data_IF_666767806163
#
_entry.id   IF_666767806163
#
_cell.length_a   1.000
_cell.length_b   1.000
_cell.length_c   1.000
_cell.angle_alpha   90.00
_cell.angle_beta   90.00
_cell.angle_gamma   90.00
#
_symmetry.space_group_name_H-M   'P 1'
#
loop_
_entity.id
_entity.type
_entity.pdbx_description
1 polymer ?
#
# COMPACT_ATOMS: atom_id res chain seq x y z
N UNK A 1 10.44 23.56 -21.47
CA UNK A 1 9.18 23.92 -20.95
C UNK A 1 8.39 22.82 -19.82
N UNK A 2 8.61 22.83 -18.60
CA UNK A 2 8.20 21.99 -17.75
C UNK A 2 6.62 21.93 -17.73
N UNK A 3 5.99 21.34 -18.61
CA UNK A 3 4.77 20.97 -18.59
C UNK A 3 4.43 20.54 -16.66
N UNK A 4 3.93 21.57 -16.08
CA UNK A 4 3.26 21.38 -14.88
C UNK A 4 2.23 20.77 -15.15
N UNK A 5 2.19 19.34 -14.78
CA UNK A 5 0.68 18.26 -14.99
C UNK A 5 -0.15 18.76 -13.93
N UNK A 6 -1.51 19.51 -13.99
CA UNK A 6 -2.22 19.15 -13.49
C UNK A 6 -2.86 18.45 -12.09
N UNK A 7 -2.24 18.79 -10.95
CA UNK A 7 -2.10 18.26 -9.86
C UNK A 7 -3.73 18.16 -9.54
N UNK A 8 -4.04 16.52 -9.33
CA UNK A 8 -5.39 16.37 -9.01
C UNK A 8 -5.37 16.30 -7.36
N UNK A 9 -5.42 16.84 -6.89
CA UNK A 9 -6.31 17.21 -5.35
C UNK A 9 -6.58 16.02 -4.68
N UNK A 10 -7.41 15.18 -5.09
CA UNK A 10 -8.32 14.17 -4.72
C UNK A 10 -7.25 12.84 -4.42
N UNK A 11 -5.66 12.53 -4.37
CA UNK A 11 -5.01 11.28 -4.79
C UNK A 11 -3.68 11.92 -4.24
N UNK A 12 -3.38 12.70 -3.50
CA UNK A 12 -2.09 12.87 -3.17
C UNK A 12 -1.60 12.29 -2.01
N UNK A 13 -2.51 11.64 -0.97
CA UNK A 13 -2.16 10.73 0.24
C UNK A 13 -1.92 9.41 -0.91
N UNK A 14 -3.12 8.95 -1.93
CA UNK A 14 -1.81 7.89 -2.34
C UNK A 14 -0.82 7.95 -3.10
N UNK A 15 -0.30 8.65 -4.17
CA UNK A 15 0.85 9.37 -4.41
C UNK A 15 1.82 8.85 -3.42
N UNK A 16 1.74 10.01 -2.55
CA UNK A 16 2.99 10.12 -1.15
C UNK A 16 3.10 8.31 -1.03
N UNK A 17 1.97 7.55 -0.91
CA UNK A 17 2.16 6.07 -0.32
C UNK A 17 2.73 5.46 -1.06
N UNK A 18 2.57 5.24 -2.52
CA UNK A 18 3.30 4.85 -4.03
C UNK A 18 4.43 5.33 -3.85
N UNK A 19 4.90 6.58 -4.21
CA UNK A 19 5.85 6.73 -4.06
C UNK A 19 7.22 6.86 -2.80
N UNK A 20 6.32 6.43 -1.45
CA UNK A 20 7.63 5.68 -0.62
C UNK A 20 7.86 4.52 -0.92
N UNK A 21 6.84 3.76 -1.05
CA UNK A 21 6.67 2.38 -0.89
C UNK A 21 8.14 1.93 -2.23
N UNK A 22 7.83 2.75 -3.37
CA UNK A 22 9.12 2.51 -4.12
C UNK A 22 10.44 3.52 -3.89
N UNK A 23 10.29 4.52 -3.25
CA UNK A 23 12.27 4.63 -2.81
C UNK A 23 12.21 3.71 -1.64
N UNK A 24 11.15 2.98 -0.58
CA UNK A 24 11.93 1.94 0.45
C UNK A 24 12.71 0.89 -0.50
N UNK A 25 11.44 0.54 -1.75
CA UNK A 25 11.69 -0.87 -2.32
C UNK A 25 13.15 -1.01 -3.09
N UNK A 26 13.59 0.37 -3.55
CA UNK A 26 14.64 0.76 -4.57
C UNK A 26 15.65 0.81 -2.93
N UNK A 27 15.83 1.54 -2.72
CA UNK A 27 16.88 2.36 -1.48
C UNK A 27 17.21 1.94 0.09
N UNK A 28 15.94 1.49 0.11
CA UNK A 28 16.08 0.66 1.28
C UNK A 28 15.17 2.22 2.44
N UNK A 29 14.37 1.43 4.05
CA UNK A 29 14.12 2.48 4.47
C UNK A 29 14.49 3.72 4.71
N UNK A 30 15.53 3.40 5.36
CA UNK A 30 17.07 4.44 5.58
C UNK A 30 17.24 5.81 4.65
N UNK A 31 16.67 5.58 3.38
CA UNK A 31 16.85 6.54 2.59
C UNK A 31 15.15 7.53 2.29
N UNK A 32 14.34 7.11 2.80
CA UNK A 32 12.86 7.15 2.85
C UNK A 32 12.75 8.76 4.00
N UNK A 33 12.57 9.67 3.43
CA UNK A 33 11.65 10.62 4.26
C UNK A 33 10.96 11.30 3.33
N UNK A 34 10.01 12.43 4.37
CA UNK A 34 9.14 13.54 3.62
C UNK A 34 9.43 14.17 2.81
N UNK A 35 10.24 14.66 3.00
CA UNK A 35 10.83 15.56 1.66
C UNK A 35 10.91 15.14 1.08
N UNK A 36 11.96 14.02 0.41
CA UNK A 36 12.23 12.89 -0.67
C UNK A 36 11.00 12.44 -1.15
N UNK A 37 10.12 12.41 -0.56
CA UNK A 37 8.63 11.74 -1.14
C UNK A 37 8.03 13.07 -1.93
N UNK A 38 8.27 14.07 -0.77
CA UNK A 38 7.30 15.14 -1.81
C UNK A 38 7.96 15.62 -2.97
N UNK A 39 9.76 15.50 -3.30
CA UNK A 39 10.13 15.74 -4.29
C UNK A 39 9.63 14.76 -5.65
N UNK A 40 10.26 13.73 -4.94
CA UNK A 40 9.40 12.48 -6.11
C UNK A 40 7.94 12.46 -6.40
N UNK A 41 6.64 13.02 -5.78
CA UNK A 41 5.79 13.76 -6.28
C UNK A 41 5.08 15.33 -7.15
N UNK A 42 6.33 15.87 -6.99
CA UNK A 42 6.94 17.16 -7.42
C UNK A 42 5.85 18.01 -6.75
N UNK A 43 5.46 17.66 -5.50
CA UNK A 43 4.86 18.98 -4.75
C UNK A 43 5.69 19.65 -3.39
N UNK A 44 5.12 20.69 -3.24
CA UNK A 44 5.86 21.15 -1.84
C UNK A 44 6.13 20.61 -0.63
N UNK A 45 7.60 20.77 -0.32
CA UNK A 45 8.07 19.86 1.02
C UNK A 45 6.76 20.18 2.07
N UNK A 46 6.14 20.62 2.15
CA UNK A 46 4.80 21.44 3.12
C UNK A 46 3.59 20.12 2.96
N UNK A 47 3.23 20.20 1.52
CA UNK A 47 2.06 19.90 1.17
C UNK A 47 2.17 17.80 1.79
N UNK A 48 2.55 17.18 2.07
CA UNK A 48 2.87 15.97 2.85
C UNK A 48 2.00 16.16 4.63
N UNK A 49 2.58 17.14 5.12
CA UNK A 49 2.26 17.03 6.33
C UNK A 49 1.51 17.55 6.67
N UNK A 50 -0.01 18.18 5.66
CA UNK A 50 -1.25 17.59 5.67
C UNK A 50 -1.73 16.62 5.79
N UNK A 51 -1.33 15.23 5.59
CA UNK A 51 -1.17 13.95 5.36
C UNK A 51 -0.75 12.78 6.51
N UNK A 52 0.53 13.42 6.85
CA UNK A 52 1.73 12.71 7.98
C UNK A 52 1.88 13.59 8.55
N UNK A 53 1.79 13.34 9.69
CA UNK A 53 2.87 14.40 10.30
C UNK A 53 4.45 14.05 10.59
N UNK A 54 4.84 13.03 10.36
CA UNK A 54 6.48 12.45 10.56
C UNK A 54 6.70 11.23 9.68
N UNK A 55 7.80 10.77 9.43
CA UNK A 55 8.10 9.46 8.55
C UNK A 55 7.44 8.52 9.23
N UNK A 56 7.02 8.02 10.44
CA UNK A 56 6.32 6.95 10.69
C UNK A 56 4.52 6.49 10.66
N UNK A 57 4.40 7.74 10.55
CA UNK A 57 2.86 8.23 9.94
C UNK A 57 2.83 7.40 8.91
N UNK A 58 4.05 7.79 7.74
CA UNK A 58 4.12 7.70 6.52
C UNK A 58 3.86 6.21 6.35
N UNK A 59 5.17 5.52 6.81
CA UNK A 59 5.17 4.28 6.94
C UNK A 59 4.51 3.12 7.40
N UNK A 60 3.25 3.25 8.35
CA UNK A 60 2.13 2.80 8.74
C UNK A 60 1.14 3.23 7.61
N UNK A 61 1.29 4.06 7.06
CA UNK A 61 0.15 3.82 6.11
C UNK A 61 0.48 3.34 4.81
N UNK A 62 1.62 3.48 4.49
CA UNK A 62 2.43 2.40 3.39
C UNK A 62 1.96 0.72 3.69
N UNK A 63 2.07 0.59 5.23
CA UNK A 63 1.39 -0.97 5.25
C UNK A 63 0.07 -1.27 5.57
N UNK A 64 -0.82 -0.21 5.74
CA UNK A 64 -2.19 -0.17 5.84
C UNK A 64 -2.11 -0.49 4.34
N UNK A 65 -1.72 0.16 3.42
CA UNK A 65 -1.78 0.23 2.08
C UNK A 65 -2.03 -0.61 1.61
N UNK A 66 -0.73 -1.42 1.38
CA UNK A 66 -0.89 -2.58 1.01
C UNK A 66 -1.18 -4.22 1.61
N UNK A 67 -1.45 -3.49 2.70
CA UNK A 67 -2.36 -5.18 3.45
C UNK A 67 -3.81 -4.91 2.96
N UNK A 68 -4.63 -3.74 2.94
CA UNK A 68 -5.53 -3.37 2.05
C UNK A 68 -5.82 -4.02 0.81
N UNK A 69 -4.61 -3.64 -0.14
CA UNK A 69 -4.64 -4.27 -1.54
C UNK A 69 -4.75 -6.27 -1.55
N UNK A 70 -3.95 -6.51 -0.98
CA UNK A 70 -3.39 -7.56 -0.64
C UNK A 70 -5.26 -8.23 -0.18
N UNK A 71 -5.28 -8.17 1.04
CA UNK A 71 -6.66 -8.72 1.00
C UNK A 71 -7.95 -8.32 0.16
N UNK A 72 -8.02 -7.38 -0.42
CA UNK A 72 -9.20 -7.39 -1.70
C UNK A 72 -8.74 -8.03 -2.67
N UNK A 73 -7.74 -8.28 -2.93
CA UNK A 73 -7.02 -9.41 -3.76
C UNK A 73 -7.37 -10.41 -3.85
N UNK A 74 -7.32 -11.14 -2.12
CA UNK A 74 -7.95 -12.28 -2.36
C UNK A 74 -9.10 -12.64 -2.04
N UNK A 75 -9.52 -11.88 -1.19
CA UNK A 75 -11.43 -11.83 -1.50
C UNK A 75 -11.69 -11.82 -2.50
N UNK A 76 -11.28 -10.81 -3.24
CA UNK A 76 -12.38 -11.22 -4.85
C UNK A 76 -11.80 -11.72 -5.41
N UNK A 77 -10.74 -12.80 -5.33
CA UNK A 77 -10.52 -14.48 -5.95
C UNK A 77 -11.37 -15.57 -5.42
N UNK A 78 -11.61 -15.05 -4.75
CA UNK A 78 -13.38 -16.58 -3.69
C UNK A 78 -14.62 -15.80 -3.65
N UNK A 79 -14.84 -14.37 -4.33
CA UNK A 79 -16.17 -14.30 -4.16
C UNK A 79 -17.12 -15.13 -4.38
N UNK A 80 -16.78 -15.93 -5.35
CA UNK A 80 -17.68 -16.81 -5.81
C UNK A 80 -17.81 -18.82 -5.41
N UNK A 81 -16.40 -18.42 -4.47
CA UNK A 81 -16.26 -19.96 -4.45
C UNK A 81 -17.06 -20.18 -2.86
N UNK A 82 -17.29 -21.51 -2.66
CA UNK A 82 -17.74 -22.04 -1.18
C UNK A 82 -16.56 -22.08 -0.47
N UNK A 83 -16.47 -21.18 0.61
CA UNK A 83 -15.96 -21.23 1.62
C UNK A 83 -15.06 -22.60 2.31
N UNK A 84 -16.16 -23.14 2.30
CA UNK A 84 -16.22 -25.05 3.04
C UNK A 84 -15.30 -25.94 2.28
N UNK A 85 -14.94 -25.62 0.57
CA UNK A 85 -14.64 -26.17 -0.47
C UNK A 85 -13.20 -26.13 -0.48
N UNK A 86 -12.03 -27.09 -0.21
CA UNK A 86 -10.92 -27.45 -0.27
C UNK A 86 -10.21 -27.08 -1.42
N UNK A 87 -10.90 -26.79 -2.44
CA UNK A 87 -10.72 -26.08 -3.45
C UNK A 87 -10.59 -24.68 -3.68
N UNK A 88 -11.25 -23.97 -2.67
CA UNK A 88 -10.95 -22.46 -2.09
C UNK A 88 -9.80 -22.00 -1.76
N UNK A 89 -8.98 -22.63 -0.80
CA UNK A 89 -7.61 -22.49 -0.30
C UNK A 89 -6.66 -23.01 -1.38
N UNK A 90 -6.98 -23.78 -2.19
CA UNK A 90 -5.83 -23.85 -3.78
C UNK A 90 -6.13 -22.37 -4.46
N UNK A 91 -7.32 -21.91 -4.45
CA UNK A 91 -7.29 -20.46 -5.26
C UNK A 91 -6.69 -19.17 -4.46
N UNK A 92 -7.13 -19.40 -3.05
CA UNK A 92 -6.35 -18.30 -2.02
C UNK A 92 -4.73 -18.50 -2.41
N UNK A 93 -4.20 -19.21 -2.03
CA UNK A 93 -3.27 -20.07 -2.06
C UNK A 93 -2.46 -19.63 -3.47
N UNK A 94 -3.12 -19.72 -4.43
CA UNK A 94 -2.46 -19.28 -6.09
C UNK A 94 -2.25 -17.83 -6.01
N UNK A 95 -3.40 -17.12 -5.37
CA UNK A 95 -4.08 -15.72 -5.51
C UNK A 95 -2.67 -14.69 -4.55
N UNK A 96 -2.42 -15.38 -3.53
CA UNK A 96 -1.05 -15.00 -2.70
C UNK A 96 0.21 -14.82 -3.56
N UNK A 97 0.41 -16.23 -4.24
CA UNK A 97 1.51 -15.80 -5.05
C UNK A 97 1.50 -14.91 -6.30
N UNK A 98 0.14 -14.90 -7.01
CA UNK A 98 0.18 -13.82 -7.92
C UNK A 98 0.09 -12.60 -7.55
N UNK A 99 -0.50 -12.31 -6.41
CA UNK A 99 -0.63 -10.86 -6.00
C UNK A 99 0.99 -10.52 -6.01
N UNK A 100 2.08 -11.00 -4.91
CA UNK A 100 3.56 -10.73 -4.78
C UNK A 100 4.32 -10.47 -6.26
N UNK A 101 4.26 -11.81 -6.74
CA UNK A 101 4.53 -11.47 -8.47
C UNK A 101 4.72 -10.31 -9.38
N UNK A 102 3.40 -10.07 -8.95
CA UNK A 102 2.69 -8.70 -9.72
C UNK A 102 3.28 -7.30 -9.32
N UNK A 103 3.06 -7.36 -7.74
CA UNK A 103 3.64 -6.29 -6.60
C UNK A 103 4.72 -6.60 -5.95
N UNK A 104 5.66 -7.02 -6.54
CA UNK A 104 7.10 -7.25 -5.81
C UNK A 104 7.75 -5.89 -4.95
N UNK A 105 7.61 -4.50 -5.37
CA UNK A 105 7.56 -3.64 -4.19
C UNK A 105 7.10 -4.44 -2.91
N UNK A 106 5.70 -4.66 -3.21
CA UNK A 106 4.88 -4.58 -1.77
C UNK A 106 5.82 -6.04 -1.44
N UNK A 107 6.22 -6.90 -1.73
CA UNK A 107 6.72 -8.06 -0.80
C UNK A 107 8.12 -7.43 -0.13
N UNK A 108 8.94 -6.53 -0.81
CA UNK A 108 10.10 -6.25 -0.29
C UNK A 108 9.80 -5.26 0.63
N UNK A 109 9.10 -4.29 0.26
CA UNK A 109 8.25 -3.53 1.93
C UNK A 109 7.60 -4.26 2.97
N UNK A 110 6.90 -5.28 2.22
CA UNK A 110 6.24 -6.04 4.46
C UNK A 110 7.29 -6.93 4.62
N UNK A 111 8.20 -7.94 3.84
CA UNK A 111 9.17 -8.89 4.32
C UNK A 111 10.62 -8.93 4.35
N UNK A 112 10.88 -7.87 3.76
CA UNK A 112 12.41 -7.66 3.72
C UNK A 112 12.45 -6.61 5.49
N UNK A 113 11.29 -6.07 5.85
CA UNK A 113 11.33 -5.24 6.74
C UNK A 113 11.11 -5.79 8.14
N UNK A 114 12.75 -5.60 9.72
CA UNK A 114 11.85 -7.10 10.38
C UNK A 114 10.91 -6.43 11.23
N UNK A 115 10.20 -4.73 11.42
CA UNK A 115 9.25 -4.50 12.28
C UNK A 115 7.92 -4.84 11.44
N UNK A 116 8.08 -4.86 9.69
CA UNK A 116 6.57 -4.75 9.05
C UNK A 116 5.69 -6.17 9.36
N UNK A 117 7.02 -7.42 9.35
CA UNK A 117 6.47 -9.03 9.42
C UNK A 117 5.47 -9.26 10.58
N UNK A 118 5.61 -8.41 11.60
CA UNK A 118 4.63 -8.37 12.37
C UNK A 118 3.43 -7.77 12.70
N UNK A 119 2.89 -7.19 11.35
CA UNK A 119 1.85 -6.25 11.17
C UNK A 119 1.18 -6.49 10.08
N UNK A 120 0.92 -7.85 9.91
CA UNK A 120 -0.25 -8.65 8.71
C UNK A 120 -1.11 -8.37 9.37
N UNK A 121 -1.93 -7.16 9.01
CA UNK A 121 -3.71 -6.56 9.37
C UNK A 121 -4.35 -8.18 9.11
N UNK A 122 -5.01 -8.50 10.47
CA UNK A 122 -6.54 -9.22 10.13
C UNK A 122 -7.20 -9.33 8.93
N UNK A 123 -8.24 -10.08 8.53
CA UNK A 123 -8.84 -9.92 6.88
C UNK A 123 -10.21 -8.95 7.89
N UNK A 124 -10.54 -9.07 9.07
CA UNK A 124 -11.24 -8.44 10.44
C UNK A 124 -10.79 -7.35 10.50
N UNK A 125 -9.63 -6.60 10.53
CA UNK A 125 -8.79 -5.84 11.04
C UNK A 125 -9.09 -4.60 9.53
N UNK A 126 -8.63 -5.24 8.58
CA UNK A 126 -8.76 -4.57 7.60
C UNK A 126 -10.16 -3.92 6.29
N UNK A 127 -11.17 -4.80 7.14
CA UNK A 127 -12.64 -4.36 6.81
C UNK A 127 -13.08 -3.25 8.08
N UNK A 128 -13.02 -3.19 9.14
CA UNK A 128 -13.29 -2.08 10.14
C UNK A 128 -12.29 -0.86 9.80
N UNK A 129 -10.84 -1.19 9.57
CA UNK A 129 -10.29 -0.22 8.38
C UNK A 129 -10.13 0.63 7.75
N UNK A 130 -11.01 0.26 6.33
CA UNK A 130 -10.70 0.79 5.01
C UNK A 130 -10.65 2.04 5.25
N UNK A 131 -9.39 2.50 4.85
CA UNK A 131 -9.19 4.39 4.65
C UNK A 131 -10.33 4.88 4.53
N UNK A 132 -10.82 5.94 4.18
CA UNK A 132 -12.48 6.81 3.90
C UNK A 132 -11.83 7.27 2.58
N UNK A 133 -10.57 7.24 2.39
CA UNK A 133 -9.55 7.83 1.02
C UNK A 133 -9.08 6.83 0.34
N UNK A 134 -9.30 5.32 0.57
CA UNK A 134 -9.47 4.41 -0.32
C UNK A 134 -10.30 4.21 -1.40
N UNK A 135 -10.85 4.10 -2.91
CA UNK A 135 -11.86 4.10 -3.82
C UNK A 135 -12.12 2.61 -2.91
N UNK A 136 -13.48 2.42 -2.84
CA UNK A 136 -13.88 1.05 -2.86
C UNK A 136 -14.15 0.77 -3.98
N UNK A 137 -13.55 -0.74 -4.40
CA UNK A 137 -14.00 -1.32 -5.63
C UNK A 137 -15.48 -1.84 -5.71
N UNK A 138 -16.25 -1.30 -6.38
CA UNK A 138 -17.24 -1.95 -6.77
C UNK A 138 -17.75 -3.33 -7.09
#
# INVERSE_FOLDING_TARGET
MNKIQPYHHGNLKKELIEKAIAIVNNEGEQALSIRKVAGACGVTYAAPYAHFKNKEELLLACREYVSIQFADYLLNSITDKNPANPETLIVLGNAYIEFFKLHSAYYNFIFNNKETCKMILTLDEVKDNYPSWMPMRR
#
